data_IF_309879603914
#
_entry.id   IF_309879603914
#
_cell.length_a   1.000
_cell.length_b   1.000
_cell.length_c   1.000
_cell.angle_alpha   90.00
_cell.angle_beta   90.00
_cell.angle_gamma   90.00
#
_symmetry.space_group_name_H-M   'P 1'
#
loop_
_entity.id
_entity.type
_entity.pdbx_description
1 polymer ?
#
# COMPACT_ATOMS: atom_id res chain seq x y z
N UNK A 1 9.86 18.89 -24.42
CA UNK A 1 10.78 20.30 -23.21
C UNK A 1 10.54 20.08 -22.15
N UNK A 2 9.27 18.47 -21.63
CA UNK A 2 9.01 18.00 -20.12
C UNK A 2 9.77 17.28 -19.54
N UNK A 3 10.90 16.82 -20.61
CA UNK A 3 12.15 15.80 -19.97
C UNK A 3 12.70 16.47 -19.28
N UNK A 4 13.63 17.63 -19.56
CA UNK A 4 14.74 18.03 -19.24
C UNK A 4 14.72 18.87 -18.07
N UNK A 5 13.12 19.31 -17.84
CA UNK A 5 13.31 19.53 -16.17
C UNK A 5 12.68 18.29 -15.17
N UNK A 6 12.14 17.45 -15.77
CA UNK A 6 11.90 16.39 -14.57
C UNK A 6 13.57 15.29 -14.47
N UNK A 7 14.52 15.53 -15.69
CA UNK A 7 15.95 14.93 -15.44
C UNK A 7 16.22 15.81 -14.37
N UNK A 8 16.21 17.30 -14.61
CA UNK A 8 17.10 18.36 -13.45
C UNK A 8 16.23 17.61 -11.96
N UNK A 9 14.88 17.93 -11.69
CA UNK A 9 14.56 17.17 -10.90
C UNK A 9 15.01 15.86 -9.83
N UNK A 10 15.31 14.75 -10.95
CA UNK A 10 15.85 13.89 -10.32
C UNK A 10 17.27 14.08 -10.41
N UNK A 11 17.60 14.78 -10.51
CA UNK A 11 19.12 15.07 -9.99
C UNK A 11 19.60 15.82 -8.72
N UNK A 12 18.36 16.99 -8.68
CA UNK A 12 18.02 17.49 -7.33
C UNK A 12 17.73 16.57 -6.29
N UNK A 13 16.63 15.46 -6.44
CA UNK A 13 16.35 14.60 -5.81
C UNK A 13 17.59 13.57 -4.78
N UNK A 14 18.43 13.19 -5.69
CA UNK A 14 19.20 12.29 -5.71
C UNK A 14 20.77 13.06 -4.95
N UNK A 15 20.24 14.28 -5.48
CA UNK A 15 21.61 15.23 -4.48
C UNK A 15 20.95 15.78 -3.12
N UNK A 16 19.83 15.53 -2.53
CA UNK A 16 19.34 15.60 -1.73
C UNK A 16 19.73 15.22 -0.41
N UNK A 17 20.44 16.29 0.92
CA UNK A 17 20.73 15.52 2.19
C UNK A 17 19.60 15.18 2.92
N UNK A 18 18.89 14.41 2.58
CA UNK A 18 17.82 13.65 3.46
C UNK A 18 17.75 13.12 5.16
N UNK A 19 19.28 12.77 4.77
CA UNK A 19 19.84 12.17 6.46
C UNK A 19 20.33 13.84 7.12
N UNK A 20 20.41 14.40 6.67
CA UNK A 20 21.07 15.70 7.45
C UNK A 20 20.01 16.55 7.80
N UNK A 21 18.37 16.32 7.12
CA UNK A 21 17.18 17.15 7.47
C UNK A 21 16.76 16.68 8.50
N UNK A 22 16.91 17.46 9.71
CA UNK A 22 16.01 17.23 11.36
C UNK A 22 14.56 16.85 10.91
N UNK A 23 13.57 18.01 10.36
CA UNK A 23 12.47 18.31 9.96
C UNK A 23 12.24 16.85 9.24
N UNK A 24 12.73 16.15 8.03
CA UNK A 24 12.39 15.28 7.79
C UNK A 24 12.40 14.02 8.06
N UNK A 25 13.48 13.90 9.21
CA UNK A 25 13.53 12.82 9.85
C UNK A 25 12.71 12.33 10.89
N UNK A 26 12.59 14.09 11.83
CA UNK A 26 11.53 13.71 12.70
C UNK A 26 9.96 13.08 12.25
N UNK A 27 9.68 13.44 11.05
CA UNK A 27 8.14 13.29 10.15
C UNK A 27 8.57 11.64 9.54
N UNK A 28 10.01 11.54 9.81
CA UNK A 28 10.31 9.69 9.07
C UNK A 28 9.87 9.21 10.39
N UNK A 29 10.49 9.18 11.27
CA UNK A 29 10.31 9.14 12.64
C UNK A 29 8.92 8.50 13.06
N UNK A 30 8.06 9.27 12.86
CA UNK A 30 6.24 9.16 13.65
C UNK A 30 5.74 8.20 12.11
N UNK A 31 6.01 8.23 10.76
CA UNK A 31 5.71 7.11 10.07
C UNK A 31 6.31 6.07 9.95
N UNK A 32 7.15 5.49 11.16
CA UNK A 32 8.34 4.62 11.22
C UNK A 32 7.45 4.03 12.04
N UNK A 33 7.51 4.50 13.37
CA UNK A 33 6.84 4.04 14.42
C UNK A 33 5.37 2.89 14.31
N UNK A 34 4.47 4.16 13.56
CA UNK A 34 3.00 3.68 13.05
C UNK A 34 3.20 2.13 12.09
N UNK A 35 4.20 2.03 11.21
CA UNK A 35 4.78 1.08 10.83
C UNK A 35 5.13 0.04 11.60
N UNK A 36 5.96 0.31 12.68
CA UNK A 36 6.66 -1.32 13.38
C UNK A 36 5.21 -1.74 14.30
N UNK A 37 4.58 -1.03 14.54
CA UNK A 37 3.31 -1.30 15.29
C UNK A 37 2.14 -2.10 14.30
N UNK A 38 1.74 -1.99 12.99
CA UNK A 38 1.28 -2.89 12.00
C UNK A 38 1.67 -3.77 11.50
N UNK A 39 3.02 -4.05 11.84
CA UNK A 39 3.98 -5.91 12.14
C UNK A 39 4.34 -5.71 10.11
N UNK A 40 4.60 -4.68 9.17
CA UNK A 40 4.53 -4.58 7.60
C UNK A 40 6.03 -5.08 7.21
N UNK A 41 6.48 -5.61 6.74
CA UNK A 41 7.66 -6.28 5.85
C UNK A 41 8.69 -5.34 5.95
N UNK A 42 9.89 -5.59 5.57
CA UNK A 42 11.48 -5.12 5.69
C UNK A 42 11.03 -4.06 4.28
N UNK A 43 10.43 -4.72 2.97
CA UNK A 43 10.70 -4.60 1.63
C UNK A 43 9.70 -3.35 2.10
N UNK A 44 8.25 -3.29 2.65
CA UNK A 44 7.61 -2.01 2.89
C UNK A 44 7.76 -1.31 3.09
N UNK A 45 9.24 -1.60 4.54
CA UNK A 45 9.45 -0.36 5.22
C UNK A 45 10.36 0.52 4.23
N UNK A 46 10.82 -0.31 3.33
CA UNK A 46 11.85 0.65 2.29
C UNK A 46 10.91 1.46 1.16
N UNK A 47 9.64 0.67 0.20
CA UNK A 47 8.91 1.59 0.10
C UNK A 47 8.25 2.74 0.37
N UNK A 48 7.88 2.46 1.62
CA UNK A 48 7.30 3.83 2.11
C UNK A 48 8.38 4.26 2.59
N UNK A 49 9.80 4.54 3.02
CA UNK A 49 10.74 5.45 2.95
C UNK A 49 10.74 5.90 1.49
N UNK A 50 10.79 5.84 0.80
CA UNK A 50 10.64 6.14 -0.94
C UNK A 50 10.15 6.64 -1.23
N UNK A 51 8.93 6.75 -0.62
CA UNK A 51 7.70 7.11 -0.45
C UNK A 51 7.38 8.59 0.01
N UNK A 52 7.93 8.16 1.11
CA UNK A 52 8.14 9.67 2.40
C UNK A 52 9.17 10.74 1.74
N UNK A 53 10.42 10.00 1.00
CA UNK A 53 11.26 11.11 0.70
C UNK A 53 10.76 11.50 -0.83
N UNK A 54 10.25 11.07 -1.17
CA UNK A 54 9.59 11.78 -2.70
C UNK A 54 8.95 12.72 -2.41
N UNK A 55 7.35 12.15 -1.58
CA UNK A 55 6.41 13.22 -1.01
C UNK A 55 7.01 14.48 -0.29
N UNK A 56 7.69 14.41 0.21
CA UNK A 56 8.41 15.61 0.94
C UNK A 56 9.58 16.43 0.09
N UNK A 57 10.24 15.89 -1.09
CA UNK A 57 10.76 16.52 -2.05
C UNK A 57 9.48 17.48 -2.83
N UNK A 58 8.48 16.35 -3.50
CA UNK A 58 7.69 17.15 -4.37
C UNK A 58 6.99 18.11 -3.45
N UNK A 59 7.04 18.02 -2.17
CA UNK A 59 5.70 19.44 -1.63
C UNK A 59 7.28 20.62 -1.05
N UNK A 60 8.48 20.37 -0.96
CA UNK A 60 9.52 21.43 -0.99
C UNK A 60 10.00 21.70 -2.45
N UNK A 61 10.05 21.04 -3.22
CA UNK A 61 10.57 22.03 -4.15
C UNK A 61 9.58 22.32 -5.35
N UNK A 62 8.66 21.93 -5.26
CA UNK A 62 6.88 22.25 -6.05
C UNK A 62 7.40 21.70 -7.66
N UNK A 63 7.98 20.09 -7.44
CA UNK A 63 7.82 18.99 -8.42
C UNK A 63 6.81 17.94 -8.18
N UNK A 64 6.58 17.64 -9.69
CA UNK A 64 5.90 16.20 -9.54
C UNK A 64 6.37 15.05 -10.46
N UNK A 65 7.56 14.36 -8.77
CA UNK A 65 8.24 13.38 -9.48
C UNK A 65 7.47 12.05 -9.60
N UNK A 66 7.47 11.22 -10.20
CA UNK A 66 6.71 9.92 -10.11
C UNK A 66 7.35 8.96 -9.52
N UNK A 67 6.98 7.87 -8.22
CA UNK A 67 7.89 6.47 -7.60
C UNK A 67 8.30 6.02 -9.14
N UNK A 68 7.39 5.99 -9.93
CA UNK A 68 8.16 5.24 -11.50
C UNK A 68 9.80 5.96 -11.96
N UNK A 69 9.67 7.33 -11.62
CA UNK A 69 10.82 8.02 -12.36
C UNK A 69 11.95 7.74 -11.24
N UNK A 70 11.48 7.39 -10.39
CA UNK A 70 12.71 7.80 -9.26
C UNK A 70 13.69 6.04 -9.30
N UNK A 71 12.65 4.63 -9.42
CA UNK A 71 12.82 3.65 -9.66
C UNK A 71 13.75 3.60 -10.77
N UNK A 72 13.32 3.98 -12.08
CA UNK A 72 14.12 4.16 -13.20
C UNK A 72 15.90 4.56 -13.12
N UNK A 73 15.71 5.73 -12.36
CA UNK A 73 17.34 6.25 -12.04
C UNK A 73 18.05 5.34 -11.45
N UNK A 74 17.57 4.43 -10.21
CA UNK A 74 18.24 3.24 -9.20
C UNK A 74 18.78 2.10 -9.85
N UNK A 75 17.55 1.77 -11.29
CA UNK A 75 17.73 0.87 -12.09
C UNK A 75 18.91 1.26 -13.12
N UNK A 76 19.15 2.67 -13.58
CA UNK A 76 20.31 3.04 -14.43
C UNK A 76 21.53 2.75 -13.31
N UNK A 77 21.65 3.68 -12.11
CA UNK A 77 22.55 3.50 -11.30
C UNK A 77 23.18 2.39 -10.70
N UNK A 78 22.70 1.13 -11.11
CA UNK A 78 23.01 0.10 -10.73
C UNK A 78 23.84 -1.20 -11.16
N UNK A 79 24.59 -0.17 -12.54
CA UNK A 79 25.09 -0.88 -13.76
C UNK A 79 26.51 -0.43 -13.93
N UNK A 80 27.48 -1.03 -13.30
CA UNK A 80 28.46 -0.78 -14.07
C UNK A 80 28.80 -2.62 -14.26
N UNK A 81 28.74 -2.56 -16.33
CA UNK A 81 29.45 -3.37 -16.68
C UNK A 81 30.03 -4.47 -16.10
N UNK A 82 29.99 -5.90 -16.18
CA UNK A 82 30.02 -6.76 -16.80
C UNK A 82 29.40 -7.90 -17.33
N UNK A 83 29.28 -8.80 -18.32
CA UNK A 83 29.23 -10.13 -18.77
C UNK A 83 27.48 -10.59 -19.11
N UNK A 84 27.15 -10.57 -20.20
CA UNK A 84 26.57 -11.40 -20.95
C UNK A 84 27.11 -12.80 -21.25
N UNK A 85 26.49 -13.74 -21.99
CA UNK A 85 25.66 -14.34 -21.72
C UNK A 85 25.20 -15.98 -21.96
N UNK A 86 24.15 -16.50 -21.26
CA UNK A 86 23.76 -17.81 -21.35
C UNK A 86 22.52 -18.05 -21.39
N UNK A 87 22.10 -19.08 -22.77
CA UNK A 87 21.11 -19.86 -22.81
C UNK A 87 20.99 -21.27 -22.40
N UNK A 88 19.91 -21.59 -22.88
CA UNK A 88 19.45 -23.04 -22.02
C UNK A 88 18.49 -22.93 -21.09
N UNK A 89 16.90 -23.12 -21.68
CA UNK A 89 15.98 -23.98 -21.55
C UNK A 89 16.08 -25.20 -20.41
N UNK A 90 15.04 -25.99 -20.46
CA UNK A 90 14.07 -26.30 -18.97
C UNK A 90 14.52 -27.58 -18.20
N UNK A 91 14.25 -27.38 -16.97
CA UNK A 91 14.34 -28.48 -16.32
C UNK A 91 13.29 -28.93 -15.41
N UNK A 92 12.90 -29.94 -16.04
CA UNK A 92 11.36 -31.29 -15.86
C UNK A 92 12.28 -31.64 -14.77
N UNK A 93 11.70 -31.96 -13.77
CA UNK A 93 11.60 -32.90 -12.71
C UNK A 93 9.76 -33.79 -12.42
N UNK A 94 9.61 -34.30 -13.00
CA UNK A 94 8.94 -35.68 -12.69
C UNK A 94 9.08 -36.14 -11.28
N UNK A 95 7.57 -36.11 -10.41
CA UNK A 95 7.20 -36.78 -9.25
C UNK A 95 7.93 -38.08 -8.49
N UNK A 96 7.61 -37.85 -7.36
CA UNK A 96 6.04 -39.47 -7.37
C UNK A 96 5.18 -38.41 -6.00
N UNK A 97 4.53 -38.49 -6.39
CA UNK A 97 2.66 -38.84 -5.34
C UNK A 97 3.27 -38.69 -4.26
N UNK A 98 2.21 -37.54 -3.32
CA UNK A 98 1.88 -37.84 -2.23
C UNK A 98 0.61 -36.88 -2.23
N UNK A 99 -0.28 -36.82 -1.34
CA UNK A 99 -1.41 -36.27 -1.21
C UNK A 99 -1.46 -35.84 0.26
N UNK A 100 -1.45 -34.43 0.63
CA UNK A 100 -1.82 -34.12 1.70
C UNK A 100 -2.46 -32.53 1.35
N UNK A 101 -4.01 -32.84 1.49
CA UNK A 101 -4.46 -32.12 2.63
C UNK A 101 -4.37 -30.54 3.28
N UNK A 102 -5.34 -30.39 2.30
CA UNK A 102 -5.78 -28.79 2.97
C UNK A 102 -5.36 -28.51 4.20
N UNK A 103 -4.59 -26.89 4.24
CA UNK A 103 -4.26 -26.15 5.29
C UNK A 103 -4.68 -24.77 4.76
N UNK A 104 -5.10 -23.86 4.75
CA UNK A 104 -6.21 -22.95 4.04
C UNK A 104 -4.95 -21.41 4.77
N UNK A 105 -4.23 -21.61 5.43
CA UNK A 105 -3.71 -20.48 6.83
C UNK A 105 -1.97 -20.42 6.33
N UNK A 106 -1.24 -20.97 5.58
CA UNK A 106 0.07 -20.38 5.34
C UNK A 106 0.69 -20.78 4.09
N UNK A 107 0.15 -20.20 2.82
CA UNK A 107 0.44 -19.27 1.62
C UNK A 107 0.98 -18.20 1.92
N UNK A 108 1.58 -17.51 1.64
CA UNK A 108 1.73 -15.96 1.23
C UNK A 108 0.49 -15.65 0.26
N UNK A 109 -0.13 -14.04 0.44
CA UNK A 109 -1.09 -14.48 -0.65
C UNK A 109 -0.71 -14.10 -2.09
N UNK A 110 -1.29 -15.21 -2.73
CA UNK A 110 -0.85 -15.19 -4.18
C UNK A 110 -1.36 -13.80 -4.53
N UNK A 111 -0.47 -13.23 -5.30
CA UNK A 111 -0.01 -12.14 -5.85
C UNK A 111 -0.57 -12.36 -7.36
N UNK A 112 -1.67 -12.37 -7.65
CA UNK A 112 -2.58 -11.93 -9.26
C UNK A 112 -1.48 -11.39 -10.13
N UNK A 113 -1.06 -11.13 -11.39
CA UNK A 113 -0.82 -10.26 -12.34
C UNK A 113 -1.83 -9.46 -12.73
N UNK A 114 -2.13 -8.31 -12.81
CA UNK A 114 -3.24 -7.98 -14.14
C UNK A 114 -3.70 -8.12 -15.06
N UNK A 115 -3.29 -9.24 -15.62
CA UNK A 115 -3.23 -9.97 -16.76
C UNK A 115 -4.07 -11.07 -16.37
N UNK A 116 -3.79 -11.93 -15.58
CA UNK A 116 -4.66 -13.01 -14.98
C UNK A 116 -5.65 -12.52 -14.26
N UNK A 117 -5.83 -11.30 -13.25
CA UNK A 117 -6.75 -10.90 -12.81
C UNK A 117 -7.94 -10.29 -13.70
N UNK A 118 -7.66 -9.69 -14.87
CA UNK A 118 -8.56 -9.65 -15.92
C UNK A 118 -8.97 -10.51 -16.61
N UNK A 119 -8.69 -11.62 -16.88
CA UNK A 119 -9.01 -12.76 -17.30
C UNK A 119 -10.25 -13.63 -16.42
N UNK A 120 -9.79 -13.67 -14.56
CA UNK A 120 -10.90 -13.99 -14.06
C UNK A 120 -11.94 -13.23 -14.10
N UNK A 121 -11.87 -11.75 -14.37
CA UNK A 121 -12.89 -11.17 -14.49
C UNK A 121 -13.84 -11.06 -15.46
N UNK A 122 -12.89 -11.07 -16.08
CA UNK A 122 -14.27 -11.61 -18.37
C UNK A 122 -14.53 -13.12 -17.64
N UNK A 123 -13.85 -13.97 -17.24
CA UNK A 123 -14.69 -15.42 -17.34
C UNK A 123 -15.37 -15.58 -16.24
N UNK A 124 -15.87 -14.61 -15.50
CA UNK A 124 -16.91 -14.66 -14.30
C UNK A 124 -16.44 -15.31 -12.65
N UNK A 125 -14.96 -15.87 -12.99
CA UNK A 125 -14.50 -16.52 -12.00
C UNK A 125 -13.89 -15.55 -11.01
N UNK A 126 -14.46 -14.61 -10.25
CA UNK A 126 -14.27 -13.55 -9.35
C UNK A 126 -14.11 -14.66 -8.32
N UNK A 127 -14.28 -15.67 -7.70
CA UNK A 127 -14.18 -16.06 -6.53
C UNK A 127 -12.74 -16.83 -6.28
N UNK A 128 -11.66 -16.88 -7.26
CA UNK A 128 -10.36 -16.84 -7.45
C UNK A 128 -9.50 -15.76 -6.98
N UNK A 129 -10.53 -14.58 -7.10
CA UNK A 129 -9.64 -13.38 -7.07
C UNK A 129 -9.40 -13.41 -5.20
N UNK A 130 -7.68 -12.84 -5.42
CA UNK A 130 -7.37 -12.94 -3.92
C UNK A 130 -8.00 -11.87 -2.97
N UNK A 131 -8.80 -11.96 -1.48
CA UNK A 131 -9.07 -11.07 -0.92
C UNK A 131 -10.64 -10.67 -1.35
N UNK A 132 -11.53 -11.85 -2.49
CA UNK A 132 -12.93 -11.33 -2.65
C UNK A 132 -13.56 -12.00 -1.15
N UNK A 133 -14.68 -11.20 -0.78
CA UNK A 133 -15.15 -11.60 0.38
C UNK A 133 -16.58 -12.03 -0.45
N UNK A 134 -17.05 -13.05 -0.01
CA UNK A 134 -18.11 -13.70 -0.05
C UNK A 134 -19.11 -12.69 0.37
N UNK A 135 -19.90 -12.21 0.02
CA UNK A 135 -21.40 -11.44 0.24
C UNK A 135 -22.79 -12.10 0.01
N UNK A 136 -23.55 -13.00 0.89
CA UNK A 136 -24.39 -13.87 0.77
C UNK A 136 -25.52 -13.09 0.31
N UNK A 137 -26.34 -13.42 -0.93
CA UNK A 137 -26.96 -12.61 -1.32
C UNK A 137 -28.72 -12.69 -0.40
N UNK A 138 -28.45 -13.14 1.26
CA UNK A 138 -29.47 -12.85 2.02
C UNK A 138 -30.12 -11.40 2.82
N UNK A 139 -31.14 -11.52 2.85
CA UNK A 139 -31.13 -10.10 3.89
C UNK A 139 -30.98 -10.57 5.22
N UNK A 140 -30.21 -9.72 5.96
CA UNK A 140 -30.24 -9.90 7.58
C UNK A 140 -31.18 -10.01 8.07
N UNK A 141 -31.64 -11.03 8.40
CA UNK A 141 -32.65 -11.41 9.22
C UNK A 141 -33.27 -10.59 10.67
N UNK A 142 -31.29 -10.69 11.38
CA UNK A 142 -31.66 -9.96 12.78
C UNK A 142 -32.40 -8.28 12.77
N UNK A 143 -32.58 -8.25 13.78
CA UNK A 143 -33.52 -7.32 14.45
C UNK A 143 -32.60 -6.11 13.93
N UNK A 144 -32.79 -4.70 13.44
CA UNK A 144 -31.91 -3.54 13.54
C UNK A 144 -31.61 -3.39 14.83
N UNK A 145 -29.98 -3.61 15.33
CA UNK A 145 -29.68 -2.78 16.62
C UNK A 145 -30.57 -1.48 17.50
N UNK A 146 -30.89 -1.36 18.53
CA UNK A 146 -31.97 -0.03 19.16
C UNK A 146 -30.31 0.94 19.62
N UNK A 147 -30.54 1.79 19.47
CA UNK A 147 -30.01 3.55 19.89
C UNK A 147 -30.12 2.96 21.64
N UNK A 148 -29.00 2.81 22.70
CA UNK A 148 -28.91 2.73 24.04
C UNK A 148 -28.39 4.25 24.58
N UNK A 149 -28.05 5.46 23.44
CA UNK A 149 -27.66 6.41 23.62
C UNK A 149 -28.43 7.35 24.41
N UNK A 150 -28.04 8.29 25.48
CA UNK A 150 -28.90 8.88 26.30
C UNK A 150 -29.13 10.17 24.85
N UNK A 151 -30.39 11.15 25.21
CA UNK A 151 -30.81 12.00 23.93
C UNK A 151 -30.04 12.94 25.23
N UNK A 152 -28.98 13.62 24.05
CA UNK A 152 -27.83 15.02 24.89
C UNK A 152 -29.28 16.09 25.13
N UNK A 153 -29.44 16.75 25.64
CA UNK A 153 -30.05 17.38 25.96
C UNK A 153 -29.64 18.64 25.21
N UNK A 154 -30.55 19.50 24.71
CA UNK A 154 -29.76 20.96 23.87
C UNK A 154 -29.58 21.90 24.96
N UNK A 155 -28.99 22.68 24.78
CA UNK A 155 -28.78 23.44 25.59
C UNK A 155 -29.52 24.77 26.13
N UNK A 156 -30.93 24.72 25.45
CA UNK A 156 -31.97 25.92 25.46
C UNK A 156 -33.05 24.78 25.89
N UNK A 157 -32.91 23.88 26.70
CA UNK A 157 -33.98 22.65 27.07
C UNK A 157 -33.24 23.04 28.76
N UNK A 158 -32.44 23.40 29.16
CA UNK A 158 -32.16 23.20 30.40
C UNK A 158 -32.52 24.61 31.05
N UNK A 159 -32.70 25.51 30.42
CA UNK A 159 -33.46 26.82 30.89
C UNK A 159 -34.79 27.27 31.12
N UNK A 160 -35.60 26.20 31.34
CA UNK A 160 -36.64 26.26 31.28
C UNK A 160 -37.12 26.82 33.31
N UNK A 161 -37.23 28.64 33.34
CA UNK A 161 -37.94 28.34 34.48
C UNK A 161 -39.25 27.86 34.89
N UNK A 162 -39.31 26.94 35.91
CA UNK A 162 -40.56 26.88 36.52
C UNK A 162 -40.86 28.19 37.61
N UNK A 163 -41.82 28.27 36.36
CA UNK A 163 -42.72 29.33 36.51
C UNK A 163 -44.06 28.73 37.00
N UNK A 164 -43.79 29.46 38.42
CA UNK A 164 -45.17 28.21 39.65
C UNK A 164 -46.03 29.27 39.43
N UNK A 165 -47.10 29.13 38.94
CA UNK A 165 -48.64 30.60 39.61
C UNK A 165 -49.66 29.22 39.93
#
# INVERSE_FOLDING_TARGET
MWNAEKDEALRKFSEYPFSSDEVFQQGLIGILEHASAQSISEQERSDLQLRTQLFYFNRQTECDLSLDDVRSLTTEISLPSNSMPGPFTPSTREDPEFPPQINEDAQPPRVLNFVELKALIESGNTENIPHNKHIPDQVNECIPSRSNAPVRKKPWEAASPSVAI
#
